data_IF_349958573125
#
_entry.id   IF_349958573125
#
_cell.length_a   1.000
_cell.length_b   1.000
_cell.length_c   1.000
_cell.angle_alpha   90.00
_cell.angle_beta   90.00
_cell.angle_gamma   90.00
#
_symmetry.space_group_name_H-M   'P 1'
#
loop_
_entity.id
_entity.type
_entity.pdbx_description
1 polymer ?
#
# COMPACT_ATOMS: atom_id res chain seq x y z
N UNK A 1 -13.81 12.15 -5.59
CA UNK A 1 -12.89 11.34 -4.56
C UNK A 1 -11.43 12.07 -3.91
N UNK A 2 -11.09 11.33 -3.31
CA UNK A 2 -9.69 11.76 -2.83
C UNK A 2 -8.44 10.46 -3.33
N UNK A 3 -7.10 10.12 -3.25
CA UNK A 3 -6.28 9.25 -3.76
C UNK A 3 -5.03 9.53 -2.95
N UNK A 4 -4.51 8.54 -2.90
CA UNK A 4 -2.86 8.80 -2.29
C UNK A 4 -1.72 7.96 -3.26
N UNK A 5 -0.69 7.89 -3.07
CA UNK A 5 0.80 7.35 -3.48
C UNK A 5 1.29 7.41 -2.63
N UNK A 6 1.55 6.17 -2.53
CA UNK A 6 2.60 5.40 -1.52
C UNK A 6 3.95 5.18 -2.48
N UNK A 7 4.90 5.86 -1.58
CA UNK A 7 6.28 5.36 -3.03
C UNK A 7 6.84 4.87 -1.52
N UNK A 8 7.84 3.09 -1.77
CA UNK A 8 8.48 2.80 -1.05
C UNK A 8 10.22 3.46 -1.26
N UNK A 9 10.46 3.57 0.19
CA UNK A 9 12.11 4.08 0.04
C UNK A 9 12.66 3.26 -0.24
N UNK A 10 12.75 1.71 0.24
CA UNK A 10 13.72 1.34 0.20
C UNK A 10 13.48 -0.43 -0.43
N UNK A 11 14.45 -1.27 -0.85
CA UNK A 11 13.85 -2.67 -1.63
C UNK A 11 13.14 -3.68 -0.05
N UNK A 12 13.32 -3.18 0.53
CA UNK A 12 12.27 -3.97 1.94
C UNK A 12 11.14 -3.49 1.53
N UNK A 13 11.12 -1.93 1.86
CA UNK A 13 9.62 -1.63 1.67
C UNK A 13 8.68 -1.47 0.36
N UNK A 14 9.39 -1.75 -0.73
CA UNK A 14 8.58 -2.18 -1.94
C UNK A 14 8.25 -3.68 -2.10
N UNK A 15 9.02 -4.20 -1.12
CA UNK A 15 8.04 -5.96 -0.91
C UNK A 15 7.46 -5.77 0.13
N UNK A 16 7.38 -5.44 1.16
CA UNK A 16 5.99 -5.08 2.06
C UNK A 16 4.83 -4.58 1.22
N UNK A 17 5.13 -3.16 0.74
CA UNK A 17 3.98 -2.81 -0.22
C UNK A 17 3.49 -4.43 -1.56
N UNK A 18 4.50 -5.11 -1.99
CA UNK A 18 4.13 -6.16 -3.29
C UNK A 18 3.38 -7.02 -2.38
N UNK A 19 3.04 -7.46 -0.72
CA UNK A 19 2.43 -8.24 -0.75
C UNK A 19 0.74 -7.55 -0.47
N UNK A 20 -0.21 -8.48 -1.28
CA UNK A 20 -1.63 -8.24 -1.67
C UNK A 20 -2.50 -8.34 -0.06
N UNK A 21 -1.87 -8.93 0.67
CA UNK A 21 -2.63 -8.53 2.38
C UNK A 21 -2.26 -7.30 3.02
N UNK A 22 -0.77 -6.53 3.13
CA UNK A 22 -0.84 -5.33 3.24
C UNK A 22 -1.31 -4.55 2.37
N UNK A 23 -1.55 -4.69 0.77
CA UNK A 23 -2.13 -3.87 0.20
C UNK A 23 -3.60 -3.88 0.94
N UNK A 24 -4.57 -4.79 1.30
CA UNK A 24 -5.68 -4.39 2.00
C UNK A 24 -6.10 -4.15 3.13
N UNK A 25 -4.83 -4.82 3.80
CA UNK A 25 -4.73 -3.96 5.15
C UNK A 25 -4.79 -2.01 5.08
N UNK A 26 -4.10 -1.63 3.97
CA UNK A 26 -4.09 0.17 3.83
C UNK A 26 -5.03 0.10 3.25
N UNK A 27 -6.20 -0.61 2.31
CA UNK A 27 -7.10 -0.15 2.25
C UNK A 27 -8.50 -0.33 3.23
N UNK A 28 -8.25 -1.19 3.60
CA UNK A 28 -9.71 -1.65 4.67
C UNK A 28 -9.26 -0.16 6.40
N UNK A 29 -7.75 0.24 6.70
CA UNK A 29 -8.14 1.09 7.46
C UNK A 29 -8.69 2.51 7.21
N UNK A 30 -8.29 2.92 5.63
CA UNK A 30 -8.58 3.92 4.65
C UNK A 30 -10.42 3.59 5.27
N UNK A 31 -10.76 3.00 4.70
CA UNK A 31 -12.23 2.74 4.47
C UNK A 31 -12.69 2.83 5.78
N UNK A 32 -12.46 2.07 6.72
CA UNK A 32 -13.08 2.07 8.28
C UNK A 32 -13.13 3.36 8.86
N UNK A 33 -11.57 4.19 8.93
CA UNK A 33 -11.74 5.82 9.79
C UNK A 33 -12.30 6.61 8.68
N UNK A 34 -11.94 6.78 7.55
CA UNK A 34 -12.68 8.20 6.39
C UNK A 34 -14.44 7.58 6.60
N UNK A 35 -14.94 6.04 6.29
CA UNK A 35 -15.95 6.12 6.05
C UNK A 35 -15.95 5.89 4.35
N UNK A 36 -16.61 4.50 3.83
CA UNK A 36 -17.33 4.53 2.86
C UNK A 36 -18.64 4.83 2.39
N UNK A 37 -18.14 5.90 1.46
CA UNK A 37 -19.92 6.26 0.76
C UNK A 37 -20.32 4.94 0.15
N UNK A 38 -20.83 3.62 0.42
CA UNK A 38 -21.22 2.97 -0.02
C UNK A 38 -22.78 2.95 -0.09
N UNK A 39 -23.05 2.80 -1.27
CA UNK A 39 -25.19 2.30 -1.66
C UNK A 39 -24.41 1.00 -1.81
N UNK A 40 -25.98 0.02 -0.91
CA UNK A 40 -25.52 -1.46 -0.98
C UNK A 40 -25.64 -2.53 -2.29
N UNK A 41 -25.59 -1.06 -3.37
CA UNK A 41 -25.76 -1.98 -4.77
C UNK A 41 -24.19 -1.61 -5.36
N UNK A 42 -23.40 -0.69 -4.58
CA UNK A 42 -22.14 -0.51 -5.49
C UNK A 42 -20.88 -0.82 -4.97
N UNK A 43 -20.93 -2.18 -4.86
CA UNK A 43 -19.31 -2.71 -4.16
C UNK A 43 -18.13 -2.59 -4.84
N UNK A 44 -18.08 -2.00 -5.77
CA UNK A 44 -16.96 -1.31 -7.00
C UNK A 44 -16.87 -0.22 -6.44
N UNK A 45 -17.21 0.43 -5.76
CA UNK A 45 -17.00 1.29 -4.56
C UNK A 45 -15.48 1.66 -3.56
N UNK A 46 -15.29 -0.04 -3.80
CA UNK A 46 -14.61 -0.21 -2.34
C UNK A 46 -12.39 -0.03 -2.98
N UNK A 47 -12.24 0.61 -2.28
CA UNK A 47 -10.62 0.92 -2.69
C UNK A 47 -10.33 -0.13 -2.68
N UNK A 48 -9.39 0.01 -4.11
CA UNK A 48 -8.31 -0.88 -4.09
C UNK A 48 -7.02 0.07 -4.76
N UNK A 49 -5.94 -0.88 -3.66
CA UNK A 49 -4.76 -0.34 -3.26
C UNK A 49 -3.68 -1.31 -4.40
N UNK A 50 -3.47 -0.73 -5.55
CA UNK A 50 -3.07 -1.17 -6.67
C UNK A 50 -1.37 -0.58 -6.68
N UNK A 51 -0.64 -1.67 -7.21
CA UNK A 51 0.89 -1.56 -6.97
C UNK A 51 1.64 -1.32 -8.85
N UNK A 52 2.11 -0.50 -9.00
CA UNK A 52 2.83 -0.88 -10.20
C UNK A 52 4.24 -1.38 -10.04
N UNK A 53 4.57 -2.57 -10.64
CA UNK A 53 5.08 -3.85 -10.70
C UNK A 53 6.35 -3.29 -10.94
N UNK A 54 6.79 -2.07 -11.25
CA UNK A 54 8.23 -1.44 -12.00
C UNK A 54 8.65 -0.74 -11.05
N UNK A 55 7.86 0.25 -10.59
CA UNK A 55 8.20 1.06 -8.91
C UNK A 55 8.40 0.66 -7.89
N UNK A 56 7.17 -0.17 -8.11
CA UNK A 56 6.72 -0.68 -6.23
C UNK A 56 6.03 0.72 -5.82
N UNK A 57 5.93 1.73 -6.46
CA UNK A 57 4.49 2.57 -6.00
C UNK A 57 3.45 2.08 -5.43
N UNK A 58 2.77 2.39 -4.82
CA UNK A 58 0.84 2.13 -4.38
C UNK A 58 0.25 2.80 -4.37
N UNK A 59 -1.09 2.65 -5.71
CA UNK A 59 -1.90 3.95 -5.75
C UNK A 59 -3.04 3.63 -5.32
N UNK A 60 -3.85 4.39 -4.35
CA UNK A 60 -5.04 3.94 -4.63
C UNK A 60 -6.08 5.50 -3.89
N UNK A 61 -7.59 5.29 -4.74
CA UNK A 61 -8.36 6.36 -4.66
C UNK A 61 -9.52 5.83 -4.20
N UNK A 62 -10.52 6.37 -3.44
CA UNK A 62 -11.50 6.33 -2.98
C UNK A 62 -12.74 7.18 -2.97
N UNK A 63 -13.83 7.15 -2.63
CA UNK A 63 -14.67 8.32 -2.18
C UNK A 63 -15.55 7.72 -0.93
N UNK A 64 -14.54 8.66 -0.32
CA UNK A 64 -14.92 8.81 1.44
C UNK A 64 -16.19 9.80 1.89
N UNK A 65 -16.45 9.66 3.27
CA UNK A 65 -17.89 10.12 3.70
C UNK A 65 -16.71 11.56 3.82
N UNK A 66 -15.95 11.20 4.53
CA UNK A 66 -14.78 12.22 5.32
C UNK A 66 -13.69 12.48 4.00
N UNK A 67 -13.79 13.82 3.76
CA UNK A 67 -13.16 13.91 2.69
C UNK A 67 -11.95 15.14 2.90
N UNK A 68 -11.10 14.27 3.97
CA UNK A 68 -9.72 14.55 4.11
C UNK A 68 -8.35 14.20 3.74
N UNK A 69 -7.85 14.73 2.77
CA UNK A 69 -6.34 14.11 2.54
C UNK A 69 -5.14 13.68 3.60
N UNK A 70 -5.56 15.00 4.63
CA UNK A 70 -4.61 14.51 5.93
C UNK A 70 -4.81 13.50 7.02
N UNK A 71 -6.02 13.43 6.92
CA UNK A 71 -6.83 12.20 7.87
C UNK A 71 -6.18 10.85 6.39
N UNK A 72 -6.31 10.92 5.92
CA UNK A 72 -6.10 9.93 4.90
C UNK A 72 -4.58 9.31 4.61
N UNK A 73 -3.92 10.39 4.80
CA UNK A 73 -2.30 9.71 5.13
C UNK A 73 -2.20 9.55 6.21
N UNK A 74 -2.81 9.68 7.55
CA UNK A 74 -2.81 9.45 9.00
C UNK A 74 -3.30 8.13 9.12
N UNK A 75 -4.52 7.71 8.24
CA UNK A 75 -4.76 6.53 8.48
C UNK A 75 -4.45 5.26 8.36
N UNK A 76 -3.56 5.43 7.04
CA UNK A 76 -2.28 4.83 6.28
C UNK A 76 -0.97 5.07 7.26
N UNK A 77 -0.73 5.32 7.66
CA UNK A 77 0.33 5.28 8.68
C UNK A 77 0.31 4.84 10.00
N UNK A 78 -0.83 4.53 10.53
CA UNK A 78 -1.17 3.69 11.78
C UNK A 78 -1.46 2.06 11.08
N UNK A 79 -1.69 2.01 9.73
CA UNK A 79 -1.63 0.94 9.70
C UNK A 79 -0.32 -0.21 10.21
N UNK A 80 -0.18 -1.32 10.92
CA UNK A 80 0.71 -1.84 10.86
C UNK A 80 1.41 -2.83 9.82
N UNK A 81 2.85 -3.29 9.34
CA UNK A 81 3.29 -3.96 8.60
C UNK A 81 3.29 -5.53 9.49
N UNK A 82 2.56 -6.17 8.59
CA UNK A 82 1.74 -7.38 8.93
C UNK A 82 3.19 -8.73 8.64
N UNK A 83 3.40 -9.37 9.86
CA UNK A 83 3.97 -10.27 9.67
C UNK A 83 4.48 -10.72 8.52
N UNK A 84 3.53 -11.46 7.95
CA UNK A 84 3.59 -12.09 6.22
C UNK A 84 3.97 -11.35 5.46
N UNK A 85 3.49 -10.37 5.06
CA UNK A 85 4.31 -9.11 4.27
C UNK A 85 5.54 -8.51 4.84
N UNK A 86 6.30 -9.05 5.96
CA UNK A 86 7.52 -8.84 5.75
C UNK A 86 8.76 -9.81 4.99
N UNK A 87 8.88 -9.16 3.94
CA UNK A 87 10.11 -10.16 3.12
C UNK A 87 11.67 -8.99 3.22
N UNK A 88 12.68 -9.14 3.86
CA UNK A 88 14.14 -8.63 3.38
C UNK A 88 14.56 -9.78 2.54
N UNK A 89 14.37 -9.29 0.76
CA UNK A 89 15.36 -9.45 -0.21
C UNK A 89 16.54 -9.17 -0.12
N UNK A 90 16.46 -8.08 0.55
CA UNK A 90 18.03 -7.71 0.34
C UNK A 90 19.12 -8.36 1.40
N UNK A 91 18.33 -9.15 2.30
CA UNK A 91 19.29 -9.66 3.54
C UNK A 91 19.55 -11.15 3.54
N UNK A 92 18.39 -12.16 2.09
CA UNK A 92 18.29 -12.90 1.90
C UNK A 92 19.01 -14.06 1.55
N UNK A 93 20.18 -13.52 0.24
CA UNK A 93 21.39 -14.21 -0.17
C UNK A 93 20.87 -14.66 -1.28
N UNK A 94 19.65 -14.38 -1.35
CA UNK A 94 18.62 -15.05 -2.76
C UNK A 94 18.97 -13.75 -4.19
N UNK A 95 19.65 -12.60 -3.94
CA UNK A 95 19.40 -11.38 -4.45
C UNK A 95 20.95 -11.19 -5.29
N UNK A 96 21.23 -11.25 -6.55
CA UNK A 96 22.50 -11.05 -7.21
C UNK A 96 23.29 -9.46 -6.44
N UNK A 97 24.77 -9.75 -6.24
CA UNK A 97 25.54 -9.08 -5.82
C UNK A 97 25.18 -7.31 -6.74
N UNK A 98 24.76 -6.27 -5.51
CA UNK A 98 24.82 -5.20 -6.58
C UNK A 98 23.65 -4.47 -6.77
N UNK A 99 22.21 -5.38 -6.73
CA UNK A 99 20.90 -5.10 -6.58
C UNK A 99 20.02 -5.17 -5.10
N UNK A 100 21.06 -5.44 -3.67
CA UNK A 100 20.53 -5.37 -2.97
C UNK A 100 20.61 -3.80 -1.94
N UNK A 101 20.85 -2.79 -2.30
CA UNK A 101 21.20 -1.90 -2.56
C UNK A 101 20.53 -0.43 -3.25
N UNK A 102 19.68 -1.31 -4.39
CA UNK A 102 19.43 -0.59 -5.40
C UNK A 102 18.01 -0.46 -5.20
N UNK A 103 17.55 1.11 -5.23
CA UNK A 103 16.11 1.62 -5.28
C UNK A 103 15.29 1.44 -6.70
N UNK A 104 14.89 0.06 -6.16
CA UNK A 104 13.76 -0.51 -6.89
C UNK A 104 14.11 -1.76 -7.17
N UNK A 105 14.27 -3.20 -6.08
CA UNK A 105 14.88 -4.48 -5.74
C UNK A 105 13.52 -5.13 -7.28
N UNK A 106 13.27 -6.66 -6.94
CA UNK A 106 12.30 -7.02 -8.08
C UNK A 106 11.10 -6.96 -7.29
N UNK A 107 10.08 -6.94 -7.52
CA UNK A 107 8.82 -7.29 -7.59
C UNK A 107 8.95 -8.13 -5.85
#
# INVERSE_FOLDING_TARGET
>A
GIAVRIRPKTANARATLASVGQRQAIAHEAALLLGLKMDVDEPEMRPIARQNPDTGEVVMAMVPVLRDERTLIRAIEYVPVLEGSVRKPASSGLWPPGRAGARGGPP
#
